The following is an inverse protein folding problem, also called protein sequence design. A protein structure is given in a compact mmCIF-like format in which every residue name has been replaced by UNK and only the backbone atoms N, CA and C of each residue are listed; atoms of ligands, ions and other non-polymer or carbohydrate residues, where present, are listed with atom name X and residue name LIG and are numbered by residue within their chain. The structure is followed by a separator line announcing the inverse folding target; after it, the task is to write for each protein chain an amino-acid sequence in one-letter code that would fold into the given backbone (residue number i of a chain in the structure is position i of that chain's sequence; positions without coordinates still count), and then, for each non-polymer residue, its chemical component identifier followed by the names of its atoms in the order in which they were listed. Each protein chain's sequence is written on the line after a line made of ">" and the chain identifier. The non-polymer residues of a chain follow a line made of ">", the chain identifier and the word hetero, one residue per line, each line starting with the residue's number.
data_IF_289171236085
#
_entry.id   IF_289171236085
#
_cell.length_a   1.000
_cell.length_b   1.000
_cell.length_c   1.000
_cell.angle_alpha   90.00
_cell.angle_beta   90.00
_cell.angle_gamma   90.00
#
_symmetry.space_group_name_H-M   'P 1'
#
loop_
_entity.id
_entity.type
_entity.pdbx_description
1 polymer ?
#
# COMPACT_ATOMS: atom_id res chain seq x y z
N UNK A 1 -0.02 20.12 4.17
CA UNK A 1 -0.64 18.96 3.56
C UNK A 1 -0.57 18.82 2.06
N UNK A 2 0.39 17.72 2.35
CA UNK A 2 1.27 17.08 1.07
C UNK A 2 0.36 16.31 -0.10
N UNK A 3 -0.11 16.55 -1.09
CA UNK A 3 -0.75 15.37 -1.65
C UNK A 3 0.02 14.65 -2.24
N UNK A 4 -0.27 13.75 -1.73
CA UNK A 4 0.36 11.75 -2.35
C UNK A 4 0.10 11.59 -3.49
N UNK A 5 -0.05 12.20 -4.22
CA UNK A 5 -0.19 12.24 -5.94
C UNK A 5 0.55 12.53 -6.54
N UNK A 6 0.89 13.65 -5.99
CA UNK A 6 2.14 14.78 -6.69
C UNK A 6 3.56 14.05 -5.98
N UNK A 7 3.85 12.96 -5.30
CA UNK A 7 4.80 12.22 -4.75
C UNK A 7 4.53 10.93 -5.82
N UNK A 8 3.97 10.82 -6.20
CA UNK A 8 3.56 8.84 -6.93
C UNK A 8 4.75 9.01 -8.04
N UNK A 9 5.67 7.82 -7.75
CA UNK A 9 6.48 7.86 -9.10
C UNK A 9 7.64 8.61 -9.48
N UNK A 10 7.86 9.33 -8.05
CA UNK A 10 8.95 10.43 -8.28
C UNK A 10 9.64 10.63 -7.19
N UNK A 11 10.88 10.72 -7.10
CA UNK A 11 12.11 10.91 -6.02
C UNK A 11 12.01 12.10 -5.85
N UNK A 12 11.84 13.02 -5.00
CA UNK A 12 12.01 13.97 -4.60
C UNK A 12 13.29 14.63 -3.14
N UNK A 13 13.62 15.15 -2.97
CA UNK A 13 15.02 15.57 -1.76
C UNK A 13 13.53 15.54 -0.48
N UNK A 14 13.96 14.76 0.51
CA UNK A 14 13.08 15.11 1.78
C UNK A 14 12.95 16.67 2.61
N UNK A 15 14.25 17.26 1.69
CA UNK A 15 14.43 19.08 2.38
C UNK A 15 13.21 19.81 1.88
N UNK A 16 13.22 19.51 0.08
CA UNK A 16 11.97 19.96 -0.16
C UNK A 16 10.36 20.31 0.12
N UNK A 17 10.19 18.79 0.89
CA UNK A 17 9.09 18.41 0.65
C UNK A 17 8.66 18.82 2.32
N UNK A 18 9.73 18.56 3.12
CA UNK A 18 9.37 18.36 4.51
C UNK A 18 11.01 18.39 5.52
N UNK A 19 10.91 20.07 4.94
CA UNK A 19 12.17 20.73 5.52
C UNK A 19 12.50 20.90 6.92
N UNK A 20 11.55 21.01 8.31
CA UNK A 20 11.97 20.83 9.12
C UNK A 20 12.02 19.10 10.09
N UNK A 21 11.42 17.67 9.13
CA UNK A 21 11.62 16.50 9.23
C UNK A 21 13.12 16.59 9.05
N UNK A 22 13.69 17.15 7.22
CA UNK A 22 14.84 16.90 6.79
C UNK A 22 15.97 17.23 7.76
N UNK A 23 16.53 18.54 8.65
CA UNK A 23 17.04 19.34 9.51
C UNK A 23 16.80 18.07 10.65
N UNK A 24 15.60 17.75 11.48
CA UNK A 24 15.93 16.62 12.54
C UNK A 24 16.73 15.70 12.24
N UNK A 25 16.46 15.06 10.94
CA UNK A 25 16.64 13.66 10.61
C UNK A 25 18.73 13.99 10.82
N UNK A 26 18.50 14.99 10.05
CA UNK A 26 20.49 15.70 10.05
C UNK A 26 20.99 15.74 10.91
N UNK A 27 19.95 15.95 12.48
CA UNK A 27 20.55 16.44 13.33
C UNK A 27 21.10 15.41 14.65
N UNK A 28 20.08 13.88 14.17
CA UNK A 28 20.02 12.86 15.60
C UNK A 28 20.75 11.53 14.66
N UNK A 29 20.71 11.55 13.33
CA UNK A 29 21.11 10.26 12.63
C UNK A 29 22.24 10.49 12.39
N UNK A 30 23.53 10.01 12.67
CA UNK A 30 24.68 9.85 12.47
C UNK A 30 25.10 9.02 11.18
N UNK A 31 26.23 9.10 10.63
CA UNK A 31 26.60 8.49 9.33
C UNK A 31 27.11 6.67 9.96
N UNK A 32 27.46 6.76 11.21
CA UNK A 32 28.13 5.73 12.28
C UNK A 32 27.03 5.01 12.51
N UNK A 33 25.58 5.13 12.71
CA UNK A 33 24.43 4.61 13.37
C UNK A 33 23.82 3.16 12.99
N UNK A 34 23.92 2.47 13.58
CA UNK A 34 23.49 1.22 12.63
C UNK A 34 21.74 0.82 12.41
N UNK A 35 21.66 -0.22 11.60
CA UNK A 35 20.36 0.01 11.04
C UNK A 35 18.81 0.25 12.03
N UNK A 36 19.60 -0.94 12.75
CA UNK A 36 18.51 -0.95 14.37
C UNK A 36 18.45 0.44 14.51
N UNK A 37 19.50 1.16 15.16
CA UNK A 37 19.49 2.92 15.37
C UNK A 37 18.56 3.61 14.97
N UNK A 38 18.99 3.55 13.62
CA UNK A 38 18.65 4.53 12.81
C UNK A 38 16.77 4.17 12.63
N UNK A 39 16.25 2.80 12.48
CA UNK A 39 15.11 2.67 12.14
C UNK A 39 14.25 3.30 14.09
N UNK A 40 14.49 2.62 14.94
CA UNK A 40 13.89 3.19 16.27
C UNK A 40 13.88 4.10 16.53
N UNK A 41 14.89 5.17 15.90
CA UNK A 41 14.84 6.93 16.00
C UNK A 41 13.93 6.90 14.84
N UNK A 42 13.94 6.49 14.07
CA UNK A 42 12.70 6.80 12.89
C UNK A 42 11.19 6.35 13.49
N UNK A 43 10.93 5.44 13.77
CA UNK A 43 9.92 4.80 14.55
C UNK A 43 9.25 5.45 15.79
N UNK A 44 10.09 6.33 16.81
CA UNK A 44 9.84 6.89 17.37
C UNK A 44 9.12 7.99 17.35
N UNK A 45 10.21 8.86 16.43
CA UNK A 45 9.28 10.27 15.76
C UNK A 45 8.37 10.39 15.11
N UNK A 46 7.92 8.88 14.13
CA UNK A 46 6.82 8.94 13.76
C UNK A 46 5.34 8.71 14.09
N UNK A 47 5.96 7.92 15.10
CA UNK A 47 4.88 7.79 16.36
C UNK A 47 4.21 8.67 16.78
N UNK A 48 5.17 9.61 17.45
CA UNK A 48 4.96 10.57 17.99
C UNK A 48 3.92 11.77 17.09
N UNK A 49 4.64 11.92 15.63
CA UNK A 49 3.79 12.97 14.99
C UNK A 49 2.41 12.06 14.64
N UNK A 50 2.12 10.73 14.40
CA UNK A 50 0.93 10.42 14.34
C UNK A 50 -0.13 10.72 15.83
N UNK A 51 0.59 10.60 17.00
CA UNK A 51 -0.30 10.75 18.07
C UNK A 51 -0.80 12.52 18.21
N UNK A 52 0.53 13.40 17.70
CA UNK A 52 0.49 14.81 17.61
C UNK A 52 -1.04 15.47 16.65
N UNK A 53 -0.35 14.77 15.63
CA UNK A 53 -1.60 15.04 14.55
C UNK A 53 -3.30 14.44 14.86
N UNK A 54 -3.93 15.30 15.33
CA UNK A 54 -5.19 14.96 15.10
C UNK A 54 -5.74 14.93 13.55
N UNK A 55 -5.07 14.50 12.47
CA UNK A 55 -5.66 14.54 11.31
C UNK A 55 -7.21 14.19 11.49
N UNK A 56 -8.08 14.79 11.18
CA UNK A 56 -9.29 14.97 10.28
C UNK A 56 -9.60 13.68 9.61
N UNK A 57 -9.25 12.61 9.53
CA UNK A 57 -9.85 11.72 8.19
C UNK A 57 -11.33 11.25 8.24
N UNK A 58 -11.65 11.88 6.98
CA UNK A 58 -12.88 11.78 6.85
C UNK A 58 -13.32 10.18 7.21
N UNK A 59 -13.94 9.62 8.04
CA UNK A 59 -14.47 8.42 8.99
C UNK A 59 -14.90 7.16 7.83
N UNK A 60 -15.46 7.88 6.19
CA UNK A 60 -15.62 7.25 5.36
C UNK A 60 -14.59 6.36 4.59
N UNK A 61 -13.83 7.23 4.28
CA UNK A 61 -12.52 6.93 3.72
C UNK A 61 -11.68 5.57 4.65
N UNK A 62 -11.58 6.18 6.32
CA UNK A 62 -10.71 4.92 6.69
C UNK A 62 -11.92 3.48 6.88
N UNK A 63 -12.67 3.49 6.57
CA UNK A 63 -13.81 2.87 6.83
C UNK A 63 -13.78 1.89 5.24
N UNK A 64 -13.81 2.51 4.44
CA UNK A 64 -13.30 2.08 2.89
C UNK A 64 -11.86 1.45 2.92
N UNK A 65 -10.72 2.17 3.54
CA UNK A 65 -9.64 1.18 3.94
C UNK A 65 -9.60 -0.05 4.71
N UNK A 66 -10.20 -0.02 5.58
CA UNK A 66 -10.66 -1.26 6.82
C UNK A 66 -11.54 -2.04 6.15
N UNK A 67 -12.23 -1.97 4.79
CA UNK A 67 -13.08 -2.60 4.50
C UNK A 67 -11.74 -3.42 3.21
N UNK A 68 -11.38 -3.02 2.51
CA UNK A 68 -10.21 -3.15 1.55
C UNK A 68 -9.23 -4.32 2.85
N UNK A 69 -8.63 -3.94 3.30
CA UNK A 69 -7.81 -4.72 4.35
C UNK A 69 -8.54 -6.02 5.11
N UNK A 70 -9.43 -5.75 5.66
CA UNK A 70 -10.29 -7.21 6.21
C UNK A 70 -10.90 -8.18 5.34
N UNK A 71 -10.75 -7.51 3.93
CA UNK A 71 -11.24 -8.61 2.58
C UNK A 71 -9.80 -8.51 1.78
N UNK A 72 -8.80 -8.60 2.14
CA UNK A 72 -7.29 -8.74 1.29
C UNK A 72 -7.50 -8.44 0.24
N UNK A 73 -7.92 -7.36 0.07
CA UNK A 73 -8.57 -6.24 -1.66
C UNK A 73 -9.27 -7.13 -2.68
N UNK A 74 -9.89 -8.22 -1.93
CA UNK A 74 -10.89 -9.18 -2.13
C UNK A 74 -12.54 -8.91 -2.75
N UNK A 75 -12.36 -7.20 -3.41
CA UNK A 75 -14.12 -6.75 -3.66
C UNK A 75 -13.73 -5.70 -4.83
N UNK A 76 -15.35 -5.81 -5.35
CA UNK A 76 -15.67 -4.65 -6.32
C UNK A 76 -15.56 -3.63 -5.77
N UNK A 77 -14.56 -2.33 -5.97
CA UNK A 77 -14.15 -1.15 -5.30
C UNK A 77 -15.61 -0.66 -5.81
N UNK A 78 -16.26 -0.71 -6.72
CA UNK A 78 -17.34 0.30 -6.91
C UNK A 78 -18.60 -0.37 -6.60
N UNK A 79 -18.70 -1.06 -5.78
CA UNK A 79 -20.17 -2.41 -5.85
C UNK A 79 -19.93 -2.09 -3.91
N UNK A 80 -18.79 -2.72 -3.59
CA UNK A 80 -18.84 -3.08 -2.07
C UNK A 80 -18.37 -2.56 -1.00
N UNK A 81 -17.66 -1.04 -1.89
CA UNK A 81 -17.41 -0.16 -0.82
C UNK A 81 -18.74 1.01 -0.79
N UNK A 82 -19.37 0.21 -0.30
CA UNK A 82 -20.38 1.31 0.06
C UNK A 82 -20.57 1.87 1.44
N UNK A 83 -19.89 2.94 1.44
CA UNK A 83 -19.30 3.85 2.89
C UNK A 83 -20.41 5.13 2.65
N UNK A 84 -20.75 5.53 1.73
CA UNK A 84 -21.65 6.86 2.06
C UNK A 84 -20.51 7.84 0.81
N UNK A 85 -19.71 7.14 0.29
CA UNK A 85 -18.98 7.52 -0.69
C UNK A 85 -19.38 7.49 -2.01
N UNK A 86 -19.64 8.98 -3.07
CA UNK A 86 -19.34 7.78 -4.67
C UNK A 86 -17.83 7.26 -5.07
N UNK A 87 -18.33 6.60 -5.87
CA UNK A 87 -16.83 6.58 -6.36
C UNK A 87 -15.84 7.29 -6.92
N UNK A 88 -16.80 8.02 -7.39
CA UNK A 88 -15.51 9.70 -7.60
C UNK A 88 -15.42 10.15 -6.29
N UNK A 89 -15.89 10.33 -5.50
CA UNK A 89 -15.39 10.52 -3.83
C UNK A 89 -14.08 9.98 -3.60
N UNK A 90 -14.35 9.07 -3.90
CA UNK A 90 -13.46 7.51 -3.37
C UNK A 90 -12.41 7.59 -3.92
N UNK A 91 -12.37 7.61 -5.49
CA UNK A 91 -11.01 7.99 -6.07
C UNK A 91 -10.16 9.48 -6.01
N UNK A 92 -10.98 10.31 -5.85
CA UNK A 92 -10.51 11.65 -5.10
C UNK A 92 -9.80 11.48 -3.99
N UNK A 93 -10.20 11.42 -2.83
CA UNK A 93 -10.05 10.59 -1.54
C UNK A 93 -8.13 9.53 -1.53
N UNK A 94 -8.77 9.12 -2.55
CA UNK A 94 -7.87 8.11 -2.54
C UNK A 94 -6.36 8.46 -2.85
N UNK A 95 -6.67 9.36 -4.15
CA UNK A 95 -5.06 9.69 -5.05
C UNK A 95 -4.86 10.83 -4.21
N UNK A 96 -5.37 11.96 -3.27
CA UNK A 96 -5.36 12.37 -2.78
C UNK A 96 -4.38 12.25 -1.08
N UNK A 97 -4.72 11.24 0.04
CA UNK A 97 -4.08 10.21 0.90
C UNK A 97 -3.24 9.20 0.61
N UNK A 98 -3.50 8.63 -0.58
CA UNK A 98 -2.54 7.40 -0.43
C UNK A 98 -1.52 7.55 -2.22
N UNK A 99 -2.15 8.54 -2.86
CA UNK A 99 -1.44 8.56 -3.90
C UNK A 99 -1.64 7.82 -6.00
N UNK A 100 -2.52 6.74 -5.37
CA UNK A 100 -3.47 6.22 -6.15
C UNK A 100 -4.83 6.03 -6.13
N UNK A 101 -5.32 4.98 -7.26
CA UNK A 101 -6.77 5.02 -6.86
C UNK A 101 -7.37 3.53 -6.30
N UNK A 102 -8.37 4.04 -5.70
CA UNK A 102 -9.01 2.91 -5.06
C UNK A 102 -8.74 1.21 -5.51
N UNK A 103 -9.08 1.01 -6.87
CA UNK A 103 -8.74 -0.33 -7.66
C UNK A 103 -7.31 -0.49 -7.67
N UNK A 104 -6.51 0.29 -7.64
CA UNK A 104 -5.18 0.27 -7.42
C UNK A 104 -4.53 -0.41 -6.02
N UNK A 105 -4.69 0.69 -5.11
CA UNK A 105 -4.65 0.12 -3.93
C UNK A 105 -5.08 -1.39 -3.28
N UNK A 106 -6.60 -1.43 -3.33
CA UNK A 106 -7.22 -2.85 -3.48
C UNK A 106 -6.33 -3.74 -3.91
N UNK A 107 -5.55 -3.93 -5.10
CA UNK A 107 -4.68 -4.88 -6.11
C UNK A 107 -3.16 -5.27 -5.11
N UNK A 108 -3.10 -4.01 -5.12
CA UNK A 108 -1.55 -3.92 -3.78
C UNK A 108 -1.64 -4.55 -2.79
N UNK A 109 -2.92 -4.29 -2.13
CA UNK A 109 -3.24 -5.38 -0.97
C UNK A 109 -4.00 -7.29 -1.13
N UNK A 110 -4.24 -7.63 -2.12
CA UNK A 110 -4.28 -8.68 -2.79
C UNK A 110 -3.34 -9.28 -3.05
N UNK A 111 -2.36 -8.71 -3.97
CA UNK A 111 -1.20 -8.95 -4.04
C UNK A 111 -0.12 -8.99 -2.54
N UNK A 112 -0.03 -8.34 -1.60
CA UNK A 112 0.44 -8.75 -0.51
C UNK A 112 -0.09 -10.20 0.14
N UNK A 113 -1.46 -9.93 -0.07
CA UNK A 113 -1.77 -11.17 0.93
C UNK A 113 -1.33 -12.48 -0.03
N UNK A 114 -1.65 -12.23 -1.43
CA UNK A 114 -0.33 -13.21 -2.51
C UNK A 114 0.58 -13.70 -1.75
N UNK A 115 1.56 -13.25 -1.76
CA UNK A 115 2.80 -13.28 -1.33
C UNK A 115 2.80 -13.54 0.22
N UNK A 116 2.00 -13.47 1.04
CA UNK A 116 2.33 -13.89 2.47
C UNK A 116 1.83 -15.09 2.69
N UNK A 117 1.02 -15.41 1.52
CA UNK A 117 0.44 -17.14 1.72
C UNK A 117 1.25 -18.16 1.27
N UNK A 118 2.55 -17.37 0.70
CA UNK A 118 3.48 -18.06 0.18
C UNK A 118 3.24 -19.56 -0.92
N UNK A 119 3.03 -19.30 -2.05
CA UNK A 119 2.36 -20.56 -2.67
C UNK A 119 3.23 -21.22 -3.24
N UNK A 120 2.87 -22.42 -3.14
CA UNK A 120 3.83 -23.53 -3.57
C UNK A 120 4.05 -23.63 -5.20
N UNK A 121 4.49 -24.46 -5.79
CA UNK A 121 4.87 -24.82 -7.14
C UNK A 121 3.59 -25.69 -7.46
N UNK A 122 2.98 -26.48 -6.71
CA UNK A 122 1.90 -27.42 -6.44
C UNK A 122 0.79 -27.05 -6.44
N UNK A 123 0.51 -25.50 -5.30
CA UNK A 123 -0.78 -24.73 -5.78
C UNK A 123 -0.96 -23.90 -6.96
N UNK A 124 0.34 -23.52 -7.21
CA UNK A 124 -0.02 -23.00 -8.84
C UNK A 124 -0.05 -23.41 -9.94
N UNK A 125 0.43 -24.77 -9.92
CA UNK A 125 -0.33 -25.53 -10.86
C UNK A 125 -1.84 -26.17 -10.73
N UNK A 126 -2.29 -26.81 -9.63
CA UNK A 126 -3.29 -27.11 -9.65
C UNK A 126 -4.33 -26.13 -9.16
N UNK A 127 -4.14 -25.02 -9.70
CA UNK A 127 -5.29 -23.60 -10.36
C UNK A 127 -5.97 -23.72 -8.83
N UNK A 128 -6.25 -24.16 -7.59
CA UNK A 128 -6.61 -23.71 -6.70
C UNK A 128 -6.40 -21.86 -5.98
N UNK A 129 -5.58 -21.98 -6.21
CA UNK A 129 -5.18 -20.34 -5.39
C UNK A 129 -5.59 -19.40 -6.51
N UNK A 130 -5.61 -19.54 -7.61
CA UNK A 130 -6.44 -18.45 -8.45
C UNK A 130 -7.54 -17.98 -8.25
N UNK A 131 -8.72 -19.24 -7.59
CA UNK A 131 -10.06 -19.10 -7.67
C UNK A 131 -10.18 -18.86 -6.08
N UNK A 132 -9.42 -19.17 -5.11
CA UNK A 132 -9.64 -18.62 -3.42
C UNK A 132 -9.24 -17.51 -3.48
N UNK A 133 -8.19 -16.78 -4.37
CA UNK A 133 -7.60 -15.39 -4.12
C UNK A 133 -8.24 -14.12 -5.56
N UNK A 134 -9.51 -15.39 -5.66
CA UNK A 134 -10.11 -13.88 -6.63
C UNK A 134 -10.14 -13.64 -7.69
N UNK A 135 -8.86 -14.35 -8.23
CA UNK A 135 -8.77 -13.87 -9.85
C UNK A 135 -9.84 -14.75 -10.77
N UNK A 136 -10.17 -14.03 -12.21
CA UNK A 136 -10.83 -14.54 -12.95
C UNK A 136 -10.47 -16.46 -13.76
N UNK A 137 -9.16 -15.95 -13.87
CA UNK A 137 -7.92 -16.86 -14.70
C UNK A 137 -6.87 -16.59 -14.16
N UNK A 138 -6.09 -17.22 -14.66
CA UNK A 138 -4.33 -17.89 -14.52
C UNK A 138 -4.04 -16.75 -15.01
N UNK A 139 -4.22 -16.58 -16.76
CA UNK A 139 -3.52 -15.25 -17.26
C UNK A 139 -3.60 -14.09 -16.76
N UNK A 140 -5.20 -13.38 -15.81
CA UNK A 140 -5.34 -12.67 -15.71
C UNK A 140 -3.82 -12.22 -13.81
N UNK A 141 -3.87 -13.44 -13.60
CA UNK A 141 -3.11 -13.57 -12.03
C UNK A 141 -1.87 -13.45 -12.60
N UNK A 142 -1.28 -13.92 -13.54
CA UNK A 142 -0.18 -13.78 -13.84
C UNK A 142 0.59 -12.62 -14.42
N UNK A 143 -0.15 -12.09 -15.05
CA UNK A 143 -0.28 -10.35 -15.78
C UNK A 143 0.07 -9.83 -14.29
N UNK A 144 -0.95 -9.56 -13.68
CA UNK A 144 -0.93 -8.69 -12.23
C UNK A 144 0.66 -9.15 -11.57
N UNK A 145 0.61 -10.63 -11.28
CA UNK A 145 1.57 -10.40 -10.46
C UNK A 145 3.23 -10.36 -11.28
N UNK A 146 3.15 -10.52 -12.58
CA UNK A 146 4.68 -10.11 -13.61
C UNK A 146 4.32 -8.41 -13.43
N UNK A 147 3.21 -7.56 -12.85
CA UNK A 147 3.17 -6.31 -12.96
C UNK A 147 3.84 -5.76 -11.34
N UNK A 148 3.74 -6.22 -10.70
CA UNK A 148 3.69 -6.30 -9.07
C UNK A 148 5.40 -6.65 -8.93
N UNK A 149 5.62 -7.69 -9.46
CA UNK A 149 6.58 -8.21 -8.83
C UNK A 149 7.94 -7.99 -9.94
N UNK A 150 7.43 -7.57 -11.08
CA UNK A 150 8.78 -7.98 -12.00
C UNK A 150 8.79 -8.82 -13.19
N UNK A 151 8.72 -10.42 -12.10
CA UNK A 151 8.45 -11.95 -13.34
C UNK A 151 7.34 -12.72 -12.71
N UNK A 152 7.67 -13.43 -13.36
CA UNK A 152 6.23 -14.30 -13.49
C UNK A 152 6.30 -15.09 -11.84
N UNK A 153 5.00 -15.83 -11.41
CA UNK A 153 5.15 -16.32 -10.65
C UNK A 153 5.41 -18.03 -10.42
N UNK A 154 6.08 -18.77 -11.35
CA UNK A 154 6.53 -19.74 -11.79
C UNK A 154 8.36 -19.27 -11.42
N UNK A 155 9.02 -18.08 -11.89
CA UNK A 155 10.33 -17.68 -11.95
C UNK A 155 10.40 -17.46 -9.98
N UNK A 156 9.15 -16.30 -9.59
CA UNK A 156 9.43 -16.06 -8.21
C UNK A 156 9.65 -17.05 -7.08
N UNK A 157 8.79 -18.13 -7.14
CA UNK A 157 9.06 -18.96 -6.48
C UNK A 157 9.87 -20.58 -6.61
N UNK A 158 10.77 -20.01 -7.85
CA UNK A 158 12.16 -21.39 -7.88
C UNK A 158 12.16 -21.86 -6.62
#
# INVERSE_FOLDING_TARGET
>A
NVNAKTLSNQSQELNKILPNFSNWIKSVIKPSDSFETITKILNEKIIGFSRKSAIDYDHRFLESLNLIFKRNGFLDTEKDLNTGLSPRQLRRIFNFYIGTTTKSFSNVVRFQHILNAKPSKKSLKENKLYFDVGFFDQAHFIKNFKRFYGVTPSEAFR
#
